data_IF_277419556511
#
_entry.id   IF_277419556511
#
_cell.length_a   1.000
_cell.length_b   1.000
_cell.length_c   1.000
_cell.angle_alpha   90.00
_cell.angle_beta   90.00
_cell.angle_gamma   90.00
#
_symmetry.space_group_name_H-M   'P 1'
#
loop_
_entity.id
_entity.type
_entity.pdbx_description
1 polymer ?
#
# COMPACT_ATOMS: atom_id res chain seq x y z
N UNK A 1 -1.57 -0.65 12.46
CA UNK A 1 -0.69 -0.67 11.23
C UNK A 1 -1.86 -0.30 9.78
N UNK A 2 -1.72 0.27 8.32
CA UNK A 2 -1.97 0.25 7.56
C UNK A 2 -1.71 -0.72 6.19
N UNK A 3 -2.50 -1.39 5.67
CA UNK A 3 -2.45 -2.07 4.23
C UNK A 3 -3.32 -1.20 3.21
N UNK A 4 -2.79 -0.93 1.82
CA UNK A 4 -3.47 -0.67 0.93
C UNK A 4 -3.26 -0.92 -0.52
N UNK A 5 -3.83 -0.73 -1.51
CA UNK A 5 -3.33 -1.62 -3.01
C UNK A 5 -3.58 -0.17 -4.18
N UNK A 6 -3.04 -0.43 -5.38
CA UNK A 6 -4.07 0.27 -6.20
C UNK A 6 -3.51 -0.64 -7.53
N UNK A 7 -3.90 -0.38 -8.72
CA UNK A 7 -3.34 -0.92 -10.14
C UNK A 7 -3.95 -0.13 -11.03
N UNK A 8 -2.41 0.64 -11.80
CA UNK A 8 -3.06 1.63 -12.98
C UNK A 8 -3.30 3.14 -12.05
N UNK A 9 -4.40 3.38 -12.80
CA UNK A 9 -5.19 4.67 -11.86
C UNK A 9 -6.32 3.97 -10.77
N UNK A 10 -6.25 3.13 -10.56
CA UNK A 10 -7.54 2.51 -10.05
C UNK A 10 -6.46 2.24 -8.80
N UNK A 11 -7.42 2.99 -7.55
CA UNK A 11 -7.49 3.13 -6.28
C UNK A 11 -7.92 1.93 -5.72
N UNK A 12 -7.29 1.15 -4.75
CA UNK A 12 -7.90 0.17 -4.21
C UNK A 12 -8.44 1.09 -2.41
N UNK A 13 -8.71 -0.06 -1.76
CA UNK A 13 -8.88 0.36 -0.23
C UNK A 13 -7.91 0.61 0.92
N UNK A 14 -8.09 1.66 1.77
CA UNK A 14 -7.02 1.43 2.58
C UNK A 14 -7.40 0.64 4.37
N UNK A 15 -6.94 0.15 4.64
CA UNK A 15 -7.12 -1.01 5.75
C UNK A 15 -6.21 -0.87 7.15
N UNK A 16 -6.99 -1.08 8.21
CA UNK A 16 -6.22 -1.09 9.59
C UNK A 16 -6.10 -2.39 9.84
N UNK A 17 -4.98 -2.57 9.67
CA UNK A 17 -4.26 -4.65 9.92
C UNK A 17 -4.84 -4.65 11.18
N UNK A 18 -4.68 -3.69 12.11
CA UNK A 18 -5.66 -4.20 13.72
C UNK A 18 -6.78 -4.31 14.31
N UNK A 19 -7.51 -4.03 12.99
CA UNK A 19 -8.94 -4.51 12.84
C UNK A 19 -9.22 -6.32 12.05
N UNK A 20 -8.09 -6.34 11.41
CA UNK A 20 -8.30 -7.97 10.73
C UNK A 20 -7.42 -8.75 11.58
N UNK A 21 -7.26 -8.97 13.08
CA UNK A 21 -6.78 -9.64 14.17
C UNK A 21 -7.89 -10.29 14.66
N UNK A 22 -7.31 -11.77 15.30
CA UNK A 22 -8.04 -12.35 15.73
C UNK A 22 -7.82 -12.04 17.17
N UNK A 23 -8.54 -11.47 18.21
CA UNK A 23 -8.18 -10.52 19.48
C UNK A 23 -7.09 -9.72 19.96
N UNK A 24 -5.81 -9.76 20.79
CA UNK A 24 -4.94 -9.48 21.33
C UNK A 24 -3.60 -10.11 20.57
N UNK A 25 -3.60 -10.73 18.80
CA UNK A 25 -2.45 -10.93 18.40
C UNK A 25 -1.67 -10.04 18.37
N UNK A 26 -0.37 -10.05 17.66
CA UNK A 26 0.23 -9.25 17.11
C UNK A 26 0.13 -9.08 15.33
N UNK A 27 -0.24 -8.21 14.57
CA UNK A 27 0.10 -8.42 13.41
C UNK A 27 0.85 -9.69 12.69
N UNK A 28 0.45 -10.75 12.18
CA UNK A 28 0.85 -11.57 11.57
C UNK A 28 0.59 -12.11 10.10
N UNK A 29 1.38 -13.10 9.62
CA UNK A 29 0.86 -14.18 8.28
C UNK A 29 -0.66 -14.25 8.14
N UNK A 30 -0.98 -14.65 9.77
CA UNK A 30 -2.94 -14.98 9.27
C UNK A 30 -3.32 -13.32 9.88
N UNK A 31 -2.86 -12.62 10.03
CA UNK A 31 -3.80 -11.12 10.21
C UNK A 31 -3.32 -10.85 8.40
N UNK A 32 -2.52 -10.81 7.62
CA UNK A 32 -2.40 -10.99 6.26
C UNK A 32 -3.02 -11.48 5.62
N UNK A 33 -3.04 -13.03 5.36
CA UNK A 33 -4.06 -13.56 4.54
C UNK A 33 -5.57 -13.32 4.59
N UNK A 34 -6.03 -12.71 5.84
CA UNK A 34 -7.31 -12.48 6.31
C UNK A 34 -7.42 -10.99 4.96
N UNK A 35 -6.31 -10.28 5.69
CA UNK A 35 -6.44 -8.99 4.18
C UNK A 35 -6.26 -9.30 3.52
N UNK A 36 -5.66 -10.04 2.57
CA UNK A 36 -5.71 -10.63 0.93
C UNK A 36 -6.74 -11.01 0.35
N UNK A 37 -7.21 -12.43 1.69
CA UNK A 37 -8.53 -12.67 0.90
C UNK A 37 -9.86 -11.81 1.12
N UNK A 38 -10.32 -10.72 2.19
CA UNK A 38 -11.01 -10.07 2.44
C UNK A 38 -11.02 -8.99 1.75
N UNK A 39 -9.82 -8.23 1.39
CA UNK A 39 -9.71 -7.22 0.60
C UNK A 39 -8.76 -7.27 -0.98
N UNK A 40 -7.63 -7.75 -1.36
CA UNK A 40 -7.23 -7.98 -2.31
C UNK A 40 -7.96 -8.83 -3.64
N UNK A 41 -8.29 -9.86 -3.50
CA UNK A 41 -8.90 -10.85 -4.53
C UNK A 41 -10.47 -10.25 -4.70
N UNK A 42 -11.22 -8.96 -3.76
CA UNK A 42 -11.86 -8.58 -4.60
C UNK A 42 -11.87 -7.46 -5.66
N UNK A 43 -10.80 -6.75 -4.90
CA UNK A 43 -10.02 -5.58 -5.87
C UNK A 43 -9.64 -6.16 -7.19
N UNK A 44 -8.63 -7.10 -7.37
CA UNK A 44 -8.44 -7.67 -8.70
C UNK A 44 -9.43 -8.57 -9.46
N UNK A 45 -10.67 -8.67 -8.85
CA UNK A 45 -11.42 -8.79 -9.78
C UNK A 45 -12.46 -7.20 -10.60
N UNK A 46 -12.45 -6.22 -9.41
CA UNK A 46 -12.85 -4.90 -9.69
C UNK A 46 -11.74 -4.52 -11.21
N UNK A 47 -10.52 -4.45 -10.57
CA UNK A 47 -9.33 -3.89 -11.53
C UNK A 47 -9.55 -5.01 -13.02
N UNK A 48 -9.63 -5.95 -13.10
CA UNK A 48 -10.11 -6.98 -14.09
C UNK A 48 -11.73 -6.82 -14.98
N UNK A 49 -12.93 -6.66 -14.38
CA UNK A 49 -13.93 -6.41 -14.86
C UNK A 49 -14.08 -4.42 -15.38
N UNK A 50 -13.01 -3.62 -15.21
CA UNK A 50 -12.48 -2.65 -15.34
C UNK A 50 -11.85 -1.94 -16.54
N UNK A 51 -10.81 -3.31 -16.57
CA UNK A 51 -9.83 -2.70 -17.43
C UNK A 51 -9.78 -4.26 -18.63
N UNK A 52 -10.47 -5.15 -18.37
CA UNK A 52 -10.47 -6.21 -19.11
C UNK A 52 -9.06 -7.44 -19.00
N UNK A 53 -8.09 -6.46 -18.20
CA UNK A 53 -6.75 -7.08 -17.49
C UNK A 53 -6.60 -7.89 -16.18
N UNK A 54 -6.28 -8.94 -16.20
CA UNK A 54 -5.62 -9.20 -15.05
C UNK A 54 -5.01 -8.75 -14.25
N UNK A 55 -4.85 -8.24 -12.83
CA UNK A 55 -3.93 -7.65 -12.13
C UNK A 55 -2.74 -8.15 -11.68
N UNK A 56 -1.23 -8.03 -11.72
CA UNK A 56 -0.71 -9.04 -11.31
C UNK A 56 -0.06 -8.42 -10.07
N UNK A 57 -0.37 -9.21 -9.00
CA UNK A 57 0.19 -8.75 -7.87
C UNK A 57 1.42 -8.61 -7.52
N UNK A 58 2.07 -7.62 -6.81
CA UNK A 58 3.24 -6.76 -6.40
C UNK A 58 3.31 -6.36 -4.75
N UNK A 59 4.07 -7.55 -4.25
CA UNK A 59 4.35 -6.93 -2.85
C UNK A 59 5.94 -6.63 -2.46
N UNK A 60 6.09 -6.29 -1.36
CA UNK A 60 7.58 -6.20 -1.28
C UNK A 60 8.08 -7.47 -0.76
N UNK A 61 9.30 -8.53 -0.48
CA UNK A 61 9.89 -9.10 0.78
C UNK A 61 9.91 -8.96 1.53
N UNK A 62 8.62 -8.06 2.69
CA UNK A 62 8.81 -7.58 4.03
C UNK A 62 9.30 -8.60 4.58
N UNK A 63 9.82 -8.10 5.86
CA UNK A 63 9.61 -9.05 7.02
C UNK A 63 8.30 -9.90 7.78
N UNK A 64 7.21 -9.46 7.45
CA UNK A 64 5.65 -9.97 7.81
C UNK A 64 5.61 -10.73 6.60
N UNK A 65 5.80 -10.84 5.67
CA UNK A 65 5.92 -11.84 4.50
C UNK A 65 6.70 -12.65 3.71
N UNK A 66 7.79 -12.44 4.60
CA UNK A 66 9.21 -13.95 4.62
C UNK A 66 10.27 -13.83 5.67
N UNK A 67 10.42 -12.67 6.75
CA UNK A 67 11.10 -12.28 7.78
C UNK A 67 12.62 -12.37 7.32
N UNK A 68 13.45 -11.39 7.69
CA UNK A 68 13.77 -10.47 9.10
C UNK A 68 14.33 -9.00 8.55
N UNK A 69 14.49 -7.98 9.58
CA UNK A 69 13.37 -7.36 9.75
C UNK A 69 13.42 -5.91 9.98
N UNK A 70 12.93 -5.25 8.92
CA UNK A 70 13.07 -3.80 8.64
C UNK A 70 12.22 -2.01 9.02
N UNK A 71 12.51 -1.31 8.92
CA UNK A 71 11.77 0.28 9.74
C UNK A 71 11.80 1.49 8.90
N UNK A 72 10.98 1.81 8.59
CA UNK A 72 11.13 3.20 7.56
C UNK A 72 10.75 4.51 7.99
N UNK A 73 11.09 5.53 7.21
CA UNK A 73 11.12 6.40 7.78
C UNK A 73 9.44 7.46 7.59
N UNK A 74 9.08 8.79 8.82
CA UNK A 74 8.14 9.19 8.11
C UNK A 74 8.07 10.43 7.64
N UNK A 75 7.36 10.34 6.37
CA UNK A 75 7.31 12.05 5.68
C UNK A 75 6.64 12.76 6.18
N UNK A 76 6.24 13.98 6.15
CA UNK A 76 5.60 15.00 6.44
C UNK A 76 4.01 14.94 5.72
N UNK A 77 2.70 14.73 6.36
CA UNK A 77 2.04 14.73 6.06
C UNK A 77 1.33 16.07 6.21
N UNK A 78 0.48 16.88 5.29
CA UNK A 78 0.21 18.49 5.36
C UNK A 78 -0.48 18.64 6.42
N UNK A 79 -0.57 19.81 7.08
CA UNK A 79 -0.64 20.20 8.15
C UNK A 79 -2.19 20.97 8.53
N UNK A 80 -3.33 19.89 8.07
CA UNK A 80 -4.02 20.09 9.12
C UNK A 80 -4.13 19.60 11.00
N UNK A 81 -4.95 19.83 11.49
CA UNK A 81 -4.91 19.79 12.70
C UNK A 81 -4.03 18.10 13.21
N UNK A 82 -2.89 18.08 13.70
CA UNK A 82 -2.27 16.91 14.55
C UNK A 82 -2.99 16.04 15.08
N UNK A 83 -3.61 14.71 14.59
CA UNK A 83 -4.45 13.87 14.99
C UNK A 83 -4.02 13.54 16.75
N UNK A 84 -4.44 14.04 17.45
CA UNK A 84 -4.53 13.28 19.16
C UNK A 84 -4.76 11.85 19.38
N UNK A 85 -5.47 11.22 19.26
CA UNK A 85 -5.81 10.31 19.52
C UNK A 85 -6.06 9.30 18.55
N UNK A 86 -5.87 7.67 18.05
CA UNK A 86 -5.36 7.06 16.90
C UNK A 86 -6.92 6.64 16.48
N UNK A 87 -8.31 7.48 16.65
CA UNK A 87 -9.33 7.38 15.74
C UNK A 87 -9.15 8.81 14.85
N UNK A 88 -8.72 9.46 15.69
CA UNK A 88 -8.54 11.26 14.65
C UNK A 88 -7.58 10.70 13.52
N UNK A 89 -6.51 9.67 14.03
CA UNK A 89 -5.37 9.77 13.43
C UNK A 89 -6.15 8.34 11.99
N UNK A 90 -6.79 7.62 12.47
CA UNK A 90 -7.86 6.87 11.48
C UNK A 90 -8.00 7.52 10.61
N UNK A 91 -8.88 8.55 10.83
CA UNK A 91 -9.92 9.20 9.90
C UNK A 91 -9.40 10.11 9.12
N UNK A 92 -8.28 10.74 9.32
CA UNK A 92 -7.63 11.73 8.77
C UNK A 92 -6.43 10.50 7.68
N UNK A 93 -6.16 9.64 7.61
CA UNK A 93 -5.61 8.75 7.31
C UNK A 93 -6.42 8.56 6.09
N UNK A 94 -7.84 7.78 6.19
CA UNK A 94 -9.37 7.43 5.30
C UNK A 94 -9.45 8.44 4.62
N UNK A 95 -9.43 10.03 5.59
CA UNK A 95 -9.50 11.40 4.58
C UNK A 95 -8.94 11.68 3.16
N UNK A 96 -7.63 11.55 3.70
CA UNK A 96 -6.41 11.93 2.90
C UNK A 96 -6.51 10.36 1.95
N UNK A 97 -6.41 9.43 2.15
CA UNK A 97 -6.19 8.38 1.03
C UNK A 97 -7.70 8.86 -0.02
N UNK A 98 -8.88 9.01 0.41
CA UNK A 98 -9.94 9.37 -0.43
C UNK A 98 -9.54 10.44 -1.26
N UNK A 99 -9.32 11.41 -0.51
CA UNK A 99 -9.00 12.76 -1.73
C UNK A 99 -7.36 12.39 -2.26
N UNK A 100 -6.75 11.29 -2.40
CA UNK A 100 -6.02 10.91 -3.55
C UNK A 100 -6.35 10.69 -4.65
N UNK A 101 -5.69 11.72 -5.83
CA UNK A 101 -6.13 11.80 -6.99
C UNK A 101 -5.73 10.96 -7.82
N UNK A 102 -6.32 10.06 -8.29
CA UNK A 102 -6.07 8.84 -9.56
C UNK A 102 -4.87 8.96 -10.48
N UNK A 103 -4.86 10.10 -10.62
CA UNK A 103 -3.56 11.03 -11.62
C UNK A 103 -2.17 10.51 -11.08
N UNK A 104 -2.14 10.43 -9.67
CA UNK A 104 -0.84 10.08 -8.82
C UNK A 104 -0.60 9.01 -9.08
N UNK A 105 -1.19 7.57 -8.96
CA UNK A 105 -1.20 6.08 -9.11
C UNK A 105 -0.53 6.38 -10.86
N UNK A 106 -1.11 6.65 -11.41
CA UNK A 106 -0.72 6.71 -13.32
C UNK A 106 0.38 7.59 -13.45
N UNK A 107 1.12 8.17 -12.97
CA UNK A 107 2.17 8.81 -12.71
C UNK A 107 3.62 7.81 -12.25
N UNK A 108 2.80 7.69 -10.83
CA UNK A 108 3.86 6.10 -10.45
C UNK A 108 3.72 5.38 -11.20
N UNK A 109 3.12 4.44 -11.83
CA UNK A 109 3.15 3.26 -12.64
C UNK A 109 3.90 3.78 -13.83
N UNK A 110 3.77 4.56 -14.43
CA UNK A 110 4.55 5.34 -16.26
C UNK A 110 5.86 5.64 -15.43
N UNK A 111 6.28 5.73 -14.14
CA UNK A 111 7.91 5.82 -13.80
C UNK A 111 8.84 5.03 -13.51
N UNK A 112 7.62 3.48 -13.84
CA UNK A 112 8.49 2.21 -13.11
C UNK A 112 9.71 2.27 -14.44
N UNK A 113 9.50 2.06 -15.90
CA UNK A 113 10.77 1.86 -16.76
C UNK A 113 11.77 2.73 -16.19
N UNK A 114 11.79 4.14 -16.00
CA UNK A 114 13.00 5.13 -15.56
C UNK A 114 13.23 4.56 -14.33
N UNK A 115 12.43 4.12 -13.09
CA UNK A 115 12.99 3.42 -11.92
C UNK A 115 13.97 2.05 -12.21
N UNK A 116 13.44 1.42 -12.58
CA UNK A 116 14.29 0.26 -13.60
C UNK A 116 15.80 0.72 -14.14
N UNK A 117 15.24 1.70 -15.15
CA UNK A 117 16.58 2.16 -15.93
C UNK A 117 17.70 2.86 -15.09
N UNK A 118 17.40 3.20 -14.01
CA UNK A 118 18.22 3.97 -12.67
C UNK A 118 18.93 2.91 -12.26
N UNK A 119 17.87 1.79 -12.01
CA UNK A 119 18.89 0.71 -11.02
C UNK A 119 20.28 -0.56 -12.15
N UNK A 120 19.85 -0.40 -13.34
CA UNK A 120 20.65 -1.05 -14.32
C UNK A 120 21.88 0.08 -14.71
N UNK A 121 21.40 1.10 -14.57
CA UNK A 121 22.87 2.61 -14.41
C UNK A 121 23.67 2.47 -13.09
N UNK A 122 22.86 2.28 -12.39
CA UNK A 122 23.04 1.62 -10.80
C UNK A 122 23.65 0.62 -10.42
N UNK A 123 24.30 -0.45 -11.25
CA UNK A 123 24.64 -1.88 -11.16
C UNK A 123 24.07 -2.43 -10.32
N UNK A 124 22.61 -2.22 -9.87
CA UNK A 124 21.70 -3.13 -8.64
C UNK A 124 22.24 -2.04 -7.33
N UNK A 125 22.71 -0.78 -7.50
CA UNK A 125 22.85 -0.13 -6.22
C UNK A 125 21.60 0.97 -6.07
N UNK A 126 21.22 1.26 -4.75
CA UNK A 126 20.87 2.03 -4.73
C UNK A 126 20.14 3.77 -5.73
N UNK A 127 19.01 4.27 -5.84
CA UNK A 127 18.58 5.45 -6.55
C UNK A 127 18.58 6.56 -6.17
N UNK A 128 17.42 7.78 -6.41
CA UNK A 128 17.15 8.59 -5.87
C UNK A 128 15.37 8.40 -5.28
N UNK A 129 14.83 7.37 -5.94
CA UNK A 129 13.16 7.16 -5.96
C UNK A 129 12.92 6.21 -4.68
#
# INVERSE_FOLDING_TARGET
>A
MVWGCFAGGIKGPLIFCDENKEGNERINSNTYIRILNSHLYPFQRTVRELTGRAANFQQDNAPIHTTKITRLKKNKISRKAFPRTVDELKVALSDEWENLDYSIFEEVVSSMPRRINGVLEAKGGPTHY
#
